data_IF_176380374899
#
_entry.id   IF_176380374899
#
_cell.length_a   1.000
_cell.length_b   1.000
_cell.length_c   1.000
_cell.angle_alpha   90.00
_cell.angle_beta   90.00
_cell.angle_gamma   90.00
#
_symmetry.space_group_name_H-M   'P 1'
#
loop_
_entity.id
_entity.type
_entity.pdbx_description
1 polymer ?
#
# COMPACT_ATOMS: atom_id res chain seq x y z
N UNK A 1 -27.68 -10.75 54.04
CA UNK A 1 -26.49 -9.51 54.35
C UNK A 1 -25.81 -9.84 52.68
N UNK A 2 -25.88 -8.67 51.78
CA UNK A 2 -25.24 -8.32 50.52
C UNK A 2 -24.12 -7.49 50.48
N UNK A 3 -22.70 -7.87 50.56
CA UNK A 3 -21.81 -6.96 50.66
C UNK A 3 -22.48 -5.99 49.60
N UNK A 4 -22.45 -4.95 49.03
CA UNK A 4 -21.93 -3.97 48.45
C UNK A 4 -20.72 -3.28 48.24
N UNK A 5 -19.24 -3.93 47.81
CA UNK A 5 -18.37 -3.28 47.91
C UNK A 5 -18.91 -2.32 46.67
N UNK A 6 -19.25 -0.94 46.87
CA UNK A 6 -18.88 -0.10 46.81
C UNK A 6 -17.26 0.66 46.91
N UNK A 7 -16.71 0.08 45.70
CA UNK A 7 -15.16 0.56 45.47
C UNK A 7 -15.11 1.50 44.31
N UNK A 8 -15.35 2.52 44.56
CA UNK A 8 -15.12 3.75 43.43
C UNK A 8 -13.79 3.33 42.33
N UNK A 9 -14.12 3.11 40.90
CA UNK A 9 -13.05 2.58 40.28
C UNK A 9 -11.91 3.22 40.30
N UNK A 10 -11.36 4.34 40.84
CA UNK A 10 -10.17 4.80 39.95
C UNK A 10 -9.43 3.83 38.94
N UNK A 11 -9.70 4.02 38.37
CA UNK A 11 -9.24 2.75 36.85
C UNK A 11 -7.56 3.06 36.53
N UNK A 12 -7.31 1.78 37.16
CA UNK A 12 -6.01 1.47 37.30
C UNK A 12 -5.61 0.43 36.32
N UNK A 13 -4.59 0.60 35.51
CA UNK A 13 -4.17 -0.42 34.73
C UNK A 13 -3.84 -1.89 34.95
N UNK A 14 -4.67 -2.42 34.47
CA UNK A 14 -4.05 -4.05 35.25
C UNK A 14 -2.59 -4.38 34.85
N UNK A 15 -2.22 -5.73 36.42
CA UNK A 15 -0.63 -6.00 36.15
C UNK A 15 -0.14 -6.67 35.14
N UNK A 16 -0.92 -6.73 33.89
CA UNK A 16 -0.40 -7.15 33.00
C UNK A 16 0.03 -6.68 31.82
N UNK A 17 -0.59 -5.27 31.43
CA UNK A 17 -0.83 -4.47 30.67
C UNK A 17 0.74 -3.47 31.57
N UNK A 18 0.52 -3.27 32.84
CA UNK A 18 1.45 -2.14 33.40
C UNK A 18 3.40 -3.55 33.38
N UNK A 19 3.45 -4.46 32.99
CA UNK A 19 4.32 -5.13 32.63
C UNK A 19 4.54 -5.67 31.42
N UNK A 20 3.84 -5.46 30.60
CA UNK A 20 3.54 -4.56 29.08
C UNK A 20 4.18 -3.97 28.57
N UNK A 21 3.99 -3.00 29.20
CA UNK A 21 4.39 -2.01 28.74
C UNK A 21 5.93 -1.05 29.65
N UNK A 22 5.60 -1.63 30.37
CA UNK A 22 7.37 -1.73 31.29
C UNK A 22 8.28 -2.47 30.93
N UNK A 23 7.95 -3.57 30.16
CA UNK A 23 8.90 -4.74 29.53
C UNK A 23 9.13 -4.25 28.07
N UNK A 24 8.29 -3.05 27.25
CA UNK A 24 8.05 -2.52 26.01
C UNK A 24 8.73 -1.67 25.88
N UNK A 25 9.34 -0.78 27.09
CA UNK A 25 10.37 0.28 27.43
C UNK A 25 11.46 -0.02 27.55
N UNK A 26 11.25 -1.19 28.51
CA UNK A 26 12.74 -1.28 28.53
C UNK A 26 13.67 -2.17 27.48
N UNK A 27 13.39 -2.80 26.28
CA UNK A 27 13.39 -3.09 25.08
C UNK A 27 14.00 -2.44 23.76
N UNK A 28 13.50 -1.25 24.32
CA UNK A 28 13.69 -0.37 23.19
C UNK A 28 14.55 0.69 23.18
N UNK A 29 15.24 1.57 22.37
CA UNK A 29 15.80 2.67 22.76
C UNK A 29 15.21 3.48 22.11
N UNK A 30 15.40 4.46 23.30
CA UNK A 30 14.52 6.08 23.00
C UNK A 30 15.66 7.08 23.40
N UNK A 31 16.17 7.71 22.30
CA UNK A 31 17.29 8.27 22.35
C UNK A 31 16.60 9.88 22.35
N UNK A 32 15.52 9.93 21.62
CA UNK A 32 14.82 11.34 22.23
C UNK A 32 13.93 11.43 23.46
N UNK A 33 14.20 10.56 24.18
CA UNK A 33 13.44 10.66 25.65
C UNK A 33 11.26 10.59 25.70
N UNK A 34 11.37 10.41 24.68
CA UNK A 34 9.91 10.83 24.40
C UNK A 34 8.79 9.61 24.87
N UNK A 35 9.44 8.31 25.00
CA UNK A 35 8.70 7.13 26.33
C UNK A 35 9.10 7.48 27.32
N UNK A 36 10.25 7.97 27.76
CA UNK A 36 11.01 8.09 28.89
C UNK A 36 10.47 9.30 29.84
N UNK A 37 9.70 10.74 29.07
CA UNK A 37 9.51 11.89 29.76
C UNK A 37 7.94 11.44 29.72
N UNK A 38 6.80 10.36 29.31
CA UNK A 38 5.67 9.70 29.75
C UNK A 38 5.12 8.79 30.13
N UNK A 39 5.98 7.34 29.89
CA UNK A 39 5.96 6.25 29.86
C UNK A 39 6.83 6.50 31.54
N UNK A 40 5.95 6.86 32.97
CA UNK A 40 6.49 6.50 34.53
C UNK A 40 6.33 5.26 35.12
N UNK A 41 6.50 4.15 35.44
CA UNK A 41 6.11 3.26 36.21
C UNK A 41 6.70 3.33 37.72
N UNK A 42 6.32 4.43 38.34
CA UNK A 42 6.57 4.66 39.74
C UNK A 42 4.99 4.44 40.87
N UNK A 43 4.93 4.30 42.20
CA UNK A 43 3.94 4.09 42.98
C UNK A 43 2.50 5.00 42.46
N UNK A 44 2.55 5.92 42.01
CA UNK A 44 1.95 7.12 41.83
C UNK A 44 1.34 7.28 40.67
N UNK A 45 2.29 6.71 39.59
CA UNK A 45 1.40 6.52 38.10
C UNK A 45 1.35 5.24 37.52
N UNK A 46 1.83 4.22 38.20
CA UNK A 46 1.02 2.97 37.95
C UNK A 46 -0.41 2.65 37.80
N UNK A 47 -0.63 2.63 36.69
CA UNK A 47 -2.09 2.15 36.42
C UNK A 47 -3.23 3.93 35.58
N UNK A 48 -2.35 4.54 35.71
CA UNK A 48 -2.50 6.03 34.67
C UNK A 48 -2.06 5.53 33.07
N UNK A 49 -1.76 4.27 32.64
CA UNK A 49 -1.47 3.71 31.70
C UNK A 49 -1.96 4.38 30.45
N UNK A 50 -3.54 4.86 30.73
CA UNK A 50 -4.12 4.91 29.40
C UNK A 50 -3.88 6.78 28.73
N UNK A 51 -3.04 6.99 30.25
CA UNK A 51 -2.42 8.69 29.83
C UNK A 51 -1.19 8.89 29.13
N UNK A 52 -0.52 7.48 28.79
CA UNK A 52 0.83 7.44 28.65
C UNK A 52 0.89 7.99 26.80
N UNK A 53 1.87 8.46 26.47
CA UNK A 53 1.82 8.63 24.64
C UNK A 53 1.89 7.52 24.08
N UNK A 54 0.69 7.37 23.09
CA UNK A 54 0.27 6.27 21.93
C UNK A 54 -0.35 5.31 22.42
N UNK A 55 -0.72 5.23 23.54
CA UNK A 55 -1.46 4.39 24.82
C UNK A 55 -3.11 5.02 24.71
N UNK A 56 -3.88 3.89 23.75
CA UNK A 56 -4.95 3.93 23.65
C UNK A 56 -5.86 2.37 24.41
N UNK A 57 -6.48 3.26 25.39
CA UNK A 57 -7.32 1.75 25.36
C UNK A 57 -8.41 1.57 25.70
N UNK A 58 -9.35 0.02 25.92
CA UNK A 58 -10.51 -0.47 25.48
C UNK A 58 -11.87 0.62 26.44
N UNK A 59 -11.41 1.17 27.76
CA UNK A 59 -12.34 2.17 28.18
C UNK A 59 -12.10 2.80 29.44
N UNK A 60 -12.15 3.91 29.91
CA UNK A 60 -11.90 4.50 31.11
C UNK A 60 -11.99 4.21 32.42
N UNK A 61 -12.79 3.13 32.50
CA UNK A 61 -13.54 2.40 33.65
C UNK A 61 -11.96 0.97 33.80
N UNK A 62 -11.84 0.34 32.64
CA UNK A 62 -11.11 -0.40 32.19
C UNK A 62 -10.12 -0.23 31.28
N UNK A 63 -9.12 0.01 32.06
CA UNK A 63 -7.77 0.38 32.03
C UNK A 63 -7.08 -0.66 31.11
N UNK A 64 -7.59 -1.15 29.82
CA UNK A 64 -7.06 -2.12 29.53
C UNK A 64 -6.62 -1.67 28.19
N UNK A 65 -4.63 -2.02 27.73
CA UNK A 65 -4.31 -1.40 26.63
C UNK A 65 -5.09 -2.44 25.39
N UNK A 66 -5.33 -1.49 23.93
CA UNK A 66 -6.11 -1.79 23.05
C UNK A 66 -5.38 -1.10 22.08
N UNK A 67 -5.05 -0.05 21.82
CA UNK A 67 -3.65 0.21 20.79
C UNK A 67 -2.46 0.83 21.36
N UNK A 68 -1.30 0.40 20.90
CA UNK A 68 0.00 1.24 21.05
C UNK A 68 0.53 1.89 19.34
N UNK A 69 0.38 3.19 19.98
CA UNK A 69 0.42 4.03 18.36
C UNK A 69 1.49 4.89 18.59
N UNK A 70 2.46 4.52 18.25
CA UNK A 70 4.04 5.64 18.50
C UNK A 70 4.79 6.02 17.28
N UNK A 71 3.95 6.32 16.40
CA UNK A 71 4.46 6.74 15.14
C UNK A 71 5.62 7.89 14.94
N UNK A 72 7.03 8.03 14.50
CA UNK A 72 8.02 9.21 14.44
C UNK A 72 8.23 9.05 16.06
N UNK A 73 8.21 8.49 16.90
CA UNK A 73 8.83 8.34 18.18
C UNK A 73 10.38 8.63 17.77
N UNK A 74 11.06 7.92 16.94
CA UNK A 74 12.72 7.76 16.84
C UNK A 74 13.09 7.03 17.72
N UNK A 75 12.18 5.46 18.04
CA UNK A 75 12.54 4.60 18.45
C UNK A 75 13.05 3.89 17.67
N UNK A 76 14.60 3.24 18.87
CA UNK A 76 15.84 2.68 18.19
C UNK A 76 15.84 0.53 18.67
N UNK A 77 16.68 0.31 18.24
CA UNK A 77 16.43 -1.50 18.56
C UNK A 77 15.72 -2.32 17.65
N UNK A 78 15.54 -3.96 18.19
CA UNK A 78 14.80 -4.68 17.51
C UNK A 78 13.26 -4.40 17.77
N UNK A 79 12.76 -5.71 17.94
CA UNK A 79 11.01 -5.56 17.63
C UNK A 79 10.58 -5.49 19.27
N UNK A 80 10.01 -4.80 19.70
CA UNK A 80 10.03 -4.32 21.02
C UNK A 80 9.30 -5.82 22.29
N UNK A 81 9.84 -6.10 23.40
CA UNK A 81 9.18 -7.19 24.27
C UNK A 81 8.14 -6.87 24.78
N UNK A 82 7.68 -8.25 25.64
CA UNK A 82 6.46 -7.83 26.57
C UNK A 82 5.20 -7.88 26.37
N UNK A 83 5.09 -7.69 24.69
CA UNK A 83 3.83 -7.63 23.72
C UNK A 83 2.48 -8.55 24.41
N UNK A 84 3.39 -10.22 24.68
CA UNK A 84 2.32 -11.23 24.27
C UNK A 84 1.59 -10.97 26.29
N UNK A 85 1.85 -9.56 27.05
CA UNK A 85 0.73 -9.29 28.25
C UNK A 85 -0.12 -8.29 28.09
N UNK A 86 -0.25 -7.52 26.79
CA UNK A 86 -1.29 -6.62 26.59
C UNK A 86 -2.16 -7.84 25.49
N UNK A 87 -2.86 -8.39 27.03
CA UNK A 87 -3.52 -9.85 26.46
C UNK A 87 -5.38 -8.75 25.81
N UNK A 88 -5.43 -7.33 25.34
CA UNK A 88 -6.42 -6.84 24.79
C UNK A 88 -5.71 -6.46 23.44
N UNK A 89 -4.67 -6.04 23.33
CA UNK A 89 -4.27 -5.37 22.19
C UNK A 89 -5.05 -6.07 20.81
N UNK A 90 -4.84 -4.84 20.20
CA UNK A 90 -5.35 -5.12 18.28
C UNK A 90 -4.93 -4.19 17.40
N UNK A 91 -4.10 -2.88 18.20
CA UNK A 91 -3.71 -2.11 17.10
C UNK A 91 -2.35 -2.02 17.27
N UNK A 92 -1.32 -1.98 16.27
CA UNK A 92 0.37 -1.78 16.50
C UNK A 92 0.75 -1.24 15.32
N UNK A 93 1.25 0.23 16.11
CA UNK A 93 1.58 1.15 15.42
C UNK A 93 3.02 1.65 15.58
N UNK A 94 4.05 1.59 14.55
CA UNK A 94 5.60 1.87 15.55
C UNK A 94 5.99 2.38 13.81
N UNK A 95 5.03 2.85 13.42
CA UNK A 95 5.59 3.27 11.58
C UNK A 95 6.60 4.93 11.77
N UNK A 96 7.20 4.79 11.26
CA UNK A 96 8.72 6.24 10.88
C UNK A 96 9.25 5.85 12.45
N UNK A 97 10.08 4.94 12.35
CA UNK A 97 10.81 4.77 13.70
C UNK A 97 12.51 4.37 13.22
N UNK A 98 13.41 3.87 13.84
CA UNK A 98 14.66 3.39 13.78
C UNK A 98 14.91 1.77 13.97
N UNK A 99 13.88 1.72 14.30
CA UNK A 99 13.46 -0.60 14.61
C UNK A 99 14.37 -1.20 13.85
N UNK A 100 14.78 -2.35 14.23
CA UNK A 100 15.70 -2.89 13.17
C UNK A 100 15.88 -4.63 13.54
N UNK A 101 16.49 -5.23 13.07
CA UNK A 101 16.25 -6.46 13.02
C UNK A 101 14.95 -7.37 12.36
N UNK A 102 14.77 -8.74 12.71
CA UNK A 102 13.14 -9.29 12.46
C UNK A 102 12.17 -9.27 12.88
N UNK A 103 10.90 -9.68 12.47
CA UNK A 103 9.55 -9.72 13.27
C UNK A 103 9.90 -11.02 13.40
N UNK A 104 9.35 -11.15 15.13
CA UNK A 104 9.33 -12.59 15.28
C UNK A 104 8.62 -13.22 14.46
N UNK A 105 9.14 -14.46 14.52
CA UNK A 105 8.59 -15.91 13.37
C UNK A 105 6.84 -16.04 14.42
N UNK A 106 6.91 -16.12 15.81
CA UNK A 106 5.67 -16.67 16.62
C UNK A 106 5.16 -15.21 16.44
N UNK A 107 4.72 -14.54 16.01
CA UNK A 107 4.35 -12.95 15.90
C UNK A 107 2.26 -13.16 16.42
N UNK A 108 1.96 -14.39 15.88
CA UNK A 108 0.38 -14.71 16.27
C UNK A 108 0.12 -15.25 17.27
N UNK A 109 1.46 -15.62 17.83
CA UNK A 109 1.32 -15.56 19.39
C UNK A 109 1.07 -14.71 20.30
N UNK A 110 2.39 -13.62 20.22
CA UNK A 110 2.84 -12.72 20.95
C UNK A 110 1.19 -11.78 20.18
N UNK A 111 0.79 -11.69 19.07
CA UNK A 111 -0.40 -11.02 19.50
C UNK A 111 -1.30 -11.48 18.29
N UNK A 112 -2.52 -12.26 19.46
CA UNK A 112 -3.35 -12.89 18.70
C UNK A 112 -4.64 -12.01 17.96
N UNK A 113 -4.84 -11.20 18.70
CA UNK A 113 -6.03 -10.38 18.42
C UNK A 113 -6.08 -8.91 17.76
N UNK A 114 -4.42 -9.40 16.69
CA UNK A 114 -4.11 -8.04 16.01
C UNK A 114 -5.03 -7.84 14.93
N UNK A 115 -5.75 -6.34 14.72
CA UNK A 115 -6.03 -6.43 13.77
C UNK A 115 -5.68 -5.37 12.58
N UNK A 116 -4.93 -4.41 13.28
CA UNK A 116 -3.97 -3.71 12.23
C UNK A 116 -2.08 -3.94 12.86
N UNK A 117 -1.54 -3.94 12.02
CA UNK A 117 -0.05 -4.03 12.30
C UNK A 117 0.55 -2.54 11.44
N UNK A 118 1.74 -2.09 11.61
CA UNK A 118 1.86 -1.05 10.92
C UNK A 118 3.50 -0.67 11.36
N UNK A 119 4.61 -1.04 10.67
CA UNK A 119 5.79 -1.29 11.01
C UNK A 119 6.57 -0.37 9.89
N UNK A 120 5.57 0.28 9.25
CA UNK A 120 6.03 0.86 8.13
C UNK A 120 7.24 2.36 8.14
N UNK A 121 8.40 2.43 7.53
CA UNK A 121 9.71 3.15 7.13
C UNK A 121 9.96 2.92 8.45
N UNK A 122 10.68 1.92 8.35
CA UNK A 122 11.80 1.49 9.53
C UNK A 122 12.88 0.77 8.78
N UNK A 123 13.91 0.28 9.97
CA UNK A 123 15.35 -0.20 9.28
C UNK A 123 15.06 -2.04 9.52
N UNK A 124 13.64 -2.40 9.65
CA UNK A 124 13.05 -4.39 9.37
C UNK A 124 13.96 -4.85 8.72
N UNK A 125 14.54 -5.87 8.80
CA UNK A 125 15.69 -7.10 7.91
C UNK A 125 14.74 -8.49 7.97
N UNK A 126 15.69 -8.97 6.91
CA UNK A 126 15.03 -10.46 6.89
C UNK A 126 14.20 -10.76 6.18
N UNK A 127 13.61 -12.18 6.15
CA UNK A 127 12.55 -12.42 5.64
C UNK A 127 11.26 -12.49 6.40
N UNK A 128 9.82 -11.90 5.93
CA UNK A 128 8.82 -11.41 6.30
C UNK A 128 8.52 -13.06 7.03
N UNK A 129 7.98 -13.13 8.58
CA UNK A 129 8.06 -14.65 9.08
C UNK A 129 6.19 -14.97 8.44
N UNK A 130 6.29 -16.04 8.27
CA UNK A 130 5.05 -17.01 8.21
C UNK A 130 4.48 -16.98 9.16
N UNK A 131 4.21 -16.82 10.56
CA UNK A 131 3.53 -16.26 11.21
C UNK A 131 2.79 -15.44 11.32
N UNK A 132 3.11 -14.35 10.33
CA UNK A 132 1.89 -13.24 10.05
C UNK A 132 0.83 -13.68 9.21
N UNK A 133 0.95 -14.79 8.31
CA UNK A 133 -0.15 -15.09 7.46
C UNK A 133 -1.30 -15.94 9.14
N UNK A 134 -0.65 -16.22 10.46
CA UNK A 134 -1.63 -17.12 10.98
C UNK A 134 -2.31 -16.06 12.16
N UNK A 135 -2.15 -14.31 11.77
CA UNK A 135 -3.21 -13.54 12.49
C UNK A 135 -4.70 -13.50 12.15
N UNK A 136 -5.55 -14.07 12.32
CA UNK A 136 -6.72 -14.81 11.89
C UNK A 136 -7.67 -13.65 11.93
N UNK A 137 -6.95 -11.83 12.46
CA UNK A 137 -8.10 -11.13 12.70
C UNK A 137 -7.30 -9.63 11.96
N UNK A 138 -6.45 -9.92 11.51
CA UNK A 138 -5.52 -9.11 10.21
C UNK A 138 -6.51 -8.66 9.42
N UNK A 139 -6.45 -7.34 9.40
CA UNK A 139 -7.15 -6.52 8.42
C UNK A 139 -6.36 -5.44 7.56
N UNK A 140 -5.24 -4.86 8.35
CA UNK A 140 -4.55 -4.03 7.53
C UNK A 140 -3.30 -4.41 8.17
N UNK A 141 -1.86 -4.81 7.30
CA UNK A 141 -0.99 -4.62 7.17
C UNK A 141 -0.28 -3.76 6.44
N UNK A 142 0.92 -3.17 7.15
CA UNK A 142 1.78 -2.24 6.31
C UNK A 142 3.46 -2.48 7.15
N UNK A 143 3.94 -2.95 5.80
CA UNK A 143 5.18 -3.28 5.98
C UNK A 143 6.67 -2.27 5.25
N UNK A 144 5.70 -1.23 4.45
CA UNK A 144 6.39 -0.56 3.45
C UNK A 144 7.49 0.14 3.84
N UNK A 145 8.46 0.57 2.89
CA UNK A 145 10.05 1.13 3.45
C UNK A 145 10.50 0.98 4.33
N UNK A 146 10.90 -0.52 4.56
CA UNK A 146 11.93 -1.09 5.42
C UNK A 146 13.19 -2.41 4.25
N UNK A 147 13.53 -2.93 5.19
CA UNK A 147 14.84 -3.94 4.25
C UNK A 147 14.50 -5.49 4.10
N UNK A 148 13.26 -5.44 4.46
CA UNK A 148 12.63 -7.29 4.20
C UNK A 148 13.07 -7.63 2.69
N UNK A 149 13.81 -9.15 2.42
CA UNK A 149 14.45 -9.34 2.08
C UNK A 149 13.44 -11.02 1.50
N UNK A 150 14.31 -12.15 0.49
CA UNK A 150 12.98 -13.19 0.26
C UNK A 150 12.07 -12.67 0.01
N UNK A 151 10.66 -14.23 0.06
CA UNK A 151 10.07 -14.01 -0.63
C UNK A 151 8.36 -13.61 0.22
N UNK A 152 7.28 -12.79 -0.91
CA UNK A 152 6.04 -12.94 -0.06
C UNK A 152 5.80 -14.49 0.28
N UNK A 153 5.09 -14.48 2.10
CA UNK A 153 5.34 -15.66 2.89
C UNK A 153 3.98 -16.13 2.32
N UNK A 154 3.74 -17.54 1.71
CA UNK A 154 3.03 -18.15 0.80
C UNK A 154 2.24 -18.90 2.05
N UNK A 155 0.96 -19.42 2.36
CA UNK A 155 0.29 -20.74 3.15
C UNK A 155 0.04 -21.50 2.35
N UNK A 156 0.38 -23.24 2.77
CA UNK A 156 -0.32 -24.09 1.66
C UNK A 156 -1.96 -24.21 2.13
N UNK A 157 -2.45 -23.33 2.89
CA UNK A 157 -4.23 -23.47 3.02
C UNK A 157 -4.40 -22.54 2.53
N UNK A 158 -5.28 -21.85 1.70
CA UNK A 158 -6.15 -20.82 1.43
C UNK A 158 -6.56 -20.01 2.34
N UNK A 159 -5.90 -19.83 3.77
CA UNK A 159 -6.41 -19.49 4.92
C UNK A 159 -5.57 -18.27 5.59
N UNK A 160 -3.94 -18.32 4.97
CA UNK A 160 -3.53 -17.48 5.15
C UNK A 160 -3.93 -16.11 5.15
N UNK A 161 -4.12 -14.88 5.80
CA UNK A 161 -4.70 -13.70 5.79
C UNK A 161 -5.89 -13.30 5.28
N UNK A 162 -7.02 -14.42 5.68
CA UNK A 162 -8.12 -14.49 5.55
C UNK A 162 -8.87 -13.40 5.44
N UNK A 163 -8.65 -12.85 6.25
CA UNK A 163 -9.58 -11.20 6.98
C UNK A 163 -8.38 -9.78 6.35
N UNK A 164 -7.44 -9.93 5.58
CA UNK A 164 -6.76 -9.20 5.26
C UNK A 164 -7.30 -7.91 4.18
N UNK A 165 -7.69 -6.75 4.13
CA UNK A 165 -7.98 -6.01 3.56
C UNK A 165 -7.16 -4.78 3.02
N UNK A 166 -6.26 -4.75 3.16
CA UNK A 166 -4.61 -3.53 3.36
C UNK A 166 -3.73 -4.32 3.13
N UNK A 167 -2.83 -4.71 1.96
CA UNK A 167 -1.35 -5.17 2.24
C UNK A 167 -0.43 -4.05 1.01
N UNK A 168 0.29 -3.48 2.58
CA UNK A 168 1.38 -2.77 1.65
C UNK A 168 3.07 -3.09 2.08
N UNK A 169 3.43 -3.66 1.32
CA UNK A 169 5.04 -4.20 1.25
C UNK A 169 6.14 -3.55 0.46
N UNK A 170 5.36 -2.27 -0.26
CA UNK A 170 6.28 -1.34 -0.90
C UNK A 170 7.56 -0.88 -0.43
N UNK A 171 8.52 -0.48 -1.24
CA UNK A 171 9.59 -0.23 -0.94
C UNK A 171 10.71 -1.34 -0.02
N UNK A 172 10.82 -2.63 -0.46
CA UNK A 172 11.64 -3.57 0.29
C UNK A 172 12.55 -3.79 -0.88
N UNK A 173 13.34 -5.02 -0.21
CA UNK A 173 14.36 -5.60 -1.53
C UNK A 173 13.37 -7.36 -1.91
N UNK A 174 12.13 -7.59 -1.37
CA UNK A 174 11.52 -8.68 -2.14
C UNK A 174 11.91 -9.56 -3.20
N UNK A 175 11.94 -10.59 -3.79
CA UNK A 175 12.11 -10.85 -4.37
C UNK A 175 11.39 -11.94 -5.09
N UNK A 176 11.70 -13.22 -6.15
CA UNK A 176 10.30 -13.89 -6.09
C UNK A 176 9.27 -13.74 -6.83
N UNK A 177 8.38 -14.51 -6.89
CA UNK A 177 6.97 -14.36 -7.69
C UNK A 177 6.12 -14.38 -6.31
N UNK A 178 4.91 -13.31 -6.90
CA UNK A 178 3.58 -13.14 -6.25
C UNK A 178 3.07 -15.00 -5.91
N UNK A 179 3.17 -14.85 -4.55
CA UNK A 179 2.06 -16.69 -4.07
C UNK A 179 0.67 -16.44 -4.81
N UNK A 180 0.50 -17.85 -5.56
CA UNK A 180 -0.89 -17.88 -6.07
C UNK A 180 -1.71 -18.10 -4.98
N UNK A 181 -1.63 -18.63 -3.61
CA UNK A 181 -2.45 -18.61 -2.31
C UNK A 181 -2.49 -17.44 -1.45
N UNK A 182 -2.35 -16.42 -1.78
CA UNK A 182 -2.48 -15.11 -0.76
C UNK A 182 -3.92 -15.34 -0.96
N UNK A 183 -4.49 -14.78 0.23
CA UNK A 183 -6.42 -14.67 -0.02
C UNK A 183 -6.45 -13.56 -0.54
N UNK A 184 -6.60 -13.15 -2.18
CA UNK A 184 -6.80 -11.60 -2.76
C UNK A 184 -8.15 -11.50 -2.89
N UNK A 185 -9.27 -12.52 -2.54
CA UNK A 185 -10.41 -12.32 -2.36
C UNK A 185 -10.47 -11.16 -1.37
N UNK A 186 -9.45 -11.26 -0.61
CA UNK A 186 -10.03 -10.27 0.81
C UNK A 186 -9.56 -9.12 0.70
N UNK A 187 -8.45 -8.64 -0.28
CA UNK A 187 -7.67 -7.56 -0.44
C UNK A 187 -8.74 -6.43 -1.30
N UNK A 188 -8.64 -5.44 -0.61
CA UNK A 188 -9.41 -4.21 -0.83
C UNK A 188 -8.26 -3.37 -1.42
N UNK A 189 -6.73 -3.43 -0.95
CA UNK A 189 -5.54 -2.39 -1.65
C UNK A 189 -4.32 -3.74 -1.13
N UNK A 190 -3.38 -3.45 -2.31
CA UNK A 190 -2.52 -4.34 -2.95
C UNK A 190 -1.72 -2.95 -2.77
N UNK A 191 -0.54 -3.17 -2.15
CA UNK A 191 0.93 -2.49 -2.56
C UNK A 191 2.20 -3.28 -2.77
N UNK A 192 2.74 -3.47 -3.96
CA UNK A 192 3.94 -4.30 -4.02
C UNK A 192 5.18 -3.47 -4.75
N UNK A 193 4.66 -1.94 -4.73
CA UNK A 193 6.02 -1.04 -5.70
C UNK A 193 6.95 -1.00 -5.36
N UNK A 194 8.37 -1.18 -6.06
CA UNK A 194 9.42 -0.82 -4.70
C UNK A 194 10.16 -2.02 -4.45
N UNK A 195 10.02 -3.16 -5.28
CA UNK A 195 10.46 -4.32 -4.74
C UNK A 195 11.57 -4.84 -6.09
N UNK A 196 12.33 -6.08 -5.85
CA UNK A 196 12.54 -7.34 -6.74
C UNK A 196 11.99 -8.26 -6.65
N UNK A 197 10.42 -8.18 -7.20
CA UNK A 197 9.86 -8.60 -7.25
C UNK A 197 9.79 -9.32 -9.03
N UNK A 198 9.72 -10.37 -9.28
CA UNK A 198 9.65 -10.93 -10.89
C UNK A 198 8.48 -12.22 -11.08
N UNK A 199 8.65 -12.80 -11.88
CA UNK A 199 7.44 -13.48 -12.47
C UNK A 199 5.96 -12.47 -13.32
N UNK A 200 5.41 -13.82 -13.88
CA UNK A 200 4.10 -12.99 -14.60
C UNK A 200 3.11 -12.64 -13.85
N UNK A 201 2.31 -11.54 -13.50
CA UNK A 201 1.03 -10.87 -12.70
C UNK A 201 -0.29 -11.75 -13.13
N UNK A 202 -0.10 -12.52 -14.01
CA UNK A 202 -1.45 -13.41 -14.51
C UNK A 202 -1.88 -14.40 -13.41
N UNK A 203 -1.12 -14.85 -12.12
CA UNK A 203 -1.56 -15.18 -11.28
C UNK A 203 -2.30 -14.51 -9.98
N UNK A 204 -2.28 -13.03 -9.93
CA UNK A 204 -3.58 -12.45 -9.34
C UNK A 204 -4.77 -12.32 -10.36
N UNK A 205 -5.35 -13.59 -10.28
CA UNK A 205 -6.82 -13.66 -10.77
C UNK A 205 -7.92 -12.98 -10.35
N UNK A 206 -7.78 -11.56 -10.28
CA UNK A 206 -9.25 -11.61 -10.24
C UNK A 206 -10.68 -12.04 -11.12
N UNK A 207 -10.89 -13.13 -9.59
CA UNK A 207 -11.82 -14.01 -9.51
C UNK A 207 -13.01 -13.05 -9.04
N UNK A 208 -13.88 -13.13 -10.50
CA UNK A 208 -15.01 -12.87 -10.43
C UNK A 208 -16.20 -12.54 -9.41
N UNK A 209 -16.70 -11.08 -9.64
CA UNK A 209 -18.22 -10.13 -9.20
C UNK A 209 -17.21 -9.09 -8.06
N UNK A 210 -16.76 -7.96 -8.61
CA UNK A 210 -16.53 -6.96 -7.75
C UNK A 210 -17.94 -6.20 -7.78
N UNK A 211 -17.76 -5.22 -6.20
CA UNK A 211 -18.82 -4.42 -5.98
C UNK A 211 -18.61 -3.60 -7.11
N UNK A 212 -20.08 -2.94 -7.64
CA UNK A 212 -19.97 -1.82 -8.57
C UNK A 212 -19.61 -0.61 -7.89
N UNK A 213 -17.98 -0.02 -8.13
CA UNK A 213 -17.41 1.24 -7.79
C UNK A 213 -16.12 0.96 -7.10
N UNK A 214 -15.35 1.04 -7.79
CA UNK A 214 -13.81 1.48 -7.49
C UNK A 214 -12.55 0.53 -8.76
N UNK A 215 -11.86 1.11 -9.24
CA UNK A 215 -11.00 0.39 -10.26
C UNK A 215 -10.21 -0.62 -10.15
N UNK A 216 -9.91 -1.73 -11.54
CA UNK A 216 -9.60 -2.55 -11.30
C UNK A 216 -7.95 -2.79 -11.57
N UNK A 217 -7.39 -3.71 -10.70
CA UNK A 217 -5.47 -3.75 -11.04
C UNK A 217 -5.16 -4.06 -12.56
N UNK A 218 -6.20 -4.56 -13.49
CA UNK A 218 -5.54 -4.21 -14.96
C UNK A 218 -5.13 -2.84 -15.67
N UNK A 219 -5.57 -1.40 -14.68
CA UNK A 219 -5.60 -0.17 -14.72
C UNK A 219 -4.03 -0.07 -14.65
N UNK A 220 -4.12 -0.57 -13.55
CA UNK A 220 -2.25 -0.27 -12.73
C UNK A 220 -1.30 -1.41 -13.77
N UNK A 221 -1.70 -2.15 -14.03
CA UNK A 221 -0.70 -3.38 -14.92
C UNK A 221 -0.81 -2.79 -16.65
N UNK A 222 -1.64 -1.70 -17.20
CA UNK A 222 -1.23 -1.41 -18.32
C UNK A 222 -0.27 -0.36 -18.31
N UNK A 223 -0.14 0.55 -17.25
CA UNK A 223 1.16 1.48 -17.13
C UNK A 223 2.17 0.80 -16.77
N UNK A 224 2.41 -0.32 -15.94
CA UNK A 224 3.76 -1.14 -15.72
C UNK A 224 4.66 -1.65 -16.54
N UNK A 225 3.94 -2.47 -17.78
CA UNK A 225 4.79 -3.22 -18.76
C UNK A 225 5.11 -2.21 -19.82
N UNK A 226 4.56 -0.97 -20.00
CA UNK A 226 5.33 -0.08 -20.76
C UNK A 226 6.28 0.63 -20.33
N UNK A 227 6.21 1.07 -19.33
CA UNK A 227 7.18 1.54 -18.75
C UNK A 227 8.86 0.78 -18.99
N UNK A 228 8.88 -1.00 -18.43
CA UNK A 228 9.66 -1.87 -18.48
C UNK A 228 10.45 -2.48 -19.86
N UNK A 229 9.55 -2.09 -20.90
CA UNK A 229 10.16 -2.35 -22.37
C UNK A 229 10.48 -0.81 -23.00
N UNK A 230 10.56 0.30 -22.40
CA UNK A 230 10.81 1.71 -22.84
C UNK A 230 12.05 1.93 -22.30
N UNK A 231 12.34 1.73 -20.94
CA UNK A 231 13.47 2.20 -20.36
C UNK A 231 14.91 1.94 -20.46
N UNK A 232 14.85 1.04 -21.37
CA UNK A 232 16.53 0.78 -21.47
C UNK A 232 17.22 2.14 -23.39
N UNK A 233 16.37 2.95 -23.27
CA UNK A 233 16.79 4.28 -24.01
C UNK A 233 15.93 5.23 -23.97
N UNK A 234 16.62 6.43 -23.22
CA UNK A 234 15.86 7.84 -23.27
C UNK A 234 14.83 8.40 -22.41
N UNK A 235 15.35 9.38 -21.59
CA UNK A 235 14.55 9.57 -20.62
C UNK A 235 13.12 10.69 -21.42
N UNK A 236 12.15 10.73 -20.27
CA UNK A 236 10.78 11.65 -20.81
C UNK A 236 10.13 11.73 -19.88
N UNK A 237 10.27 13.33 -19.75
CA UNK A 237 8.74 13.80 -18.81
C UNK A 237 7.73 13.73 -19.96
N UNK A 238 6.28 12.93 -19.17
CA UNK A 238 5.27 12.85 -20.19
C UNK A 238 4.31 12.19 -18.97
N UNK A 239 2.92 12.56 -18.84
CA UNK A 239 1.57 12.36 -18.63
C UNK A 239 1.08 11.16 -18.79
N UNK A 240 0.23 10.70 -18.50
CA UNK A 240 -1.25 9.56 -19.43
C UNK A 240 -1.57 9.89 -20.62
N UNK A 241 -1.76 11.41 -21.29
CA UNK A 241 -2.14 11.82 -22.56
C UNK A 241 -0.93 11.76 -23.27
N UNK A 242 0.33 11.77 -22.82
CA UNK A 242 1.59 11.43 -24.00
C UNK A 242 1.26 10.17 -24.07
N UNK A 243 0.75 9.32 -23.38
CA UNK A 243 1.09 7.74 -23.75
C UNK A 243 -0.11 7.36 -24.60
N UNK A 244 -1.07 8.04 -24.22
CA UNK A 244 -1.98 7.64 -25.14
C UNK A 244 -2.22 7.98 -26.83
N UNK A 245 -1.51 9.24 -26.81
CA UNK A 245 -0.92 10.15 -28.35
C UNK A 245 -0.21 9.20 -29.01
N UNK A 246 1.03 9.06 -28.18
CA UNK A 246 1.89 8.16 -28.81
C UNK A 246 1.81 6.98 -29.24
N UNK A 247 0.71 5.54 -28.35
CA UNK A 247 0.24 4.86 -28.56
C UNK A 247 -0.49 4.57 -29.95
N UNK A 248 -1.68 5.69 -30.01
CA UNK A 248 -2.43 5.94 -31.57
C UNK A 248 -1.50 6.38 -32.46
N UNK A 249 -0.39 7.13 -32.44
CA UNK A 249 0.29 6.97 -33.87
C UNK A 249 1.35 6.00 -33.99
N UNK A 250 1.66 5.16 -33.35
CA UNK A 250 2.17 3.75 -33.46
C UNK A 250 1.52 2.92 -33.96
N UNK A 251 -0.21 2.71 -33.50
CA UNK A 251 -0.99 2.04 -33.76
C UNK A 251 -1.47 2.07 -35.24
N UNK A 252 -1.76 3.28 -35.67
CA UNK A 252 -2.20 3.65 -37.28
C UNK A 252 -0.99 3.54 -37.89
N UNK A 253 -1.34 3.37 -39.12
CA UNK A 253 -0.72 3.61 -40.22
C UNK A 253 -1.30 4.78 -41.16
N UNK A 254 -0.14 5.88 -41.21
CA UNK A 254 -0.20 7.33 -41.58
C UNK A 254 0.20 7.45 -42.99
N UNK A 255 -0.26 6.77 -43.85
CA UNK A 255 0.48 6.50 -45.44
C UNK A 255 0.70 7.86 -45.73
N UNK A 256 0.04 9.06 -45.63
CA UNK A 256 0.54 10.20 -46.00
C UNK A 256 1.57 11.13 -45.08
N UNK A 257 1.94 10.48 -44.06
CA UNK A 257 2.70 11.02 -43.41
C UNK A 257 1.46 12.56 -42.27
N UNK A 258 0.17 12.59 -42.05
CA UNK A 258 -0.34 13.71 -41.46
C UNK A 258 0.15 14.10 -40.06
N UNK A 259 0.16 12.63 -39.77
CA UNK A 259 0.68 12.75 -38.08
C UNK A 259 2.08 13.06 -37.49
N UNK A 260 3.27 14.37 -38.63
CA UNK A 260 4.27 14.65 -38.87
C UNK A 260 4.40 15.40 -37.17
N UNK A 261 3.31 16.05 -37.26
CA UNK A 261 3.15 17.21 -36.10
C UNK A 261 3.38 17.02 -34.59
N UNK A 262 3.17 15.05 -34.15
CA UNK A 262 3.04 14.66 -33.37
C UNK A 262 4.71 14.14 -32.87
N UNK A 263 5.36 14.72 -32.72
CA UNK A 263 6.75 14.47 -31.75
C UNK A 263 7.64 14.65 -30.85
N UNK A 264 7.16 13.26 -30.31
CA UNK A 264 7.18 13.30 -29.30
C UNK A 264 9.10 13.34 -28.29
N UNK A 265 9.78 14.20 -28.71
CA UNK A 265 11.48 14.88 -28.59
C UNK A 265 11.19 16.19 -28.10
N UNK A 266 9.80 16.82 -27.86
CA UNK A 266 9.74 18.34 -28.20
C UNK A 266 8.97 18.57 -27.47
N UNK A 267 7.67 19.72 -28.35
CA UNK A 267 6.73 20.60 -27.25
C UNK A 267 5.76 20.07 -27.16
N UNK A 268 5.16 20.78 -26.31
CA UNK A 268 3.33 20.44 -25.61
C UNK A 268 2.56 19.14 -26.60
N UNK A 269 1.49 18.78 -26.08
CA UNK A 269 0.71 17.74 -26.82
C UNK A 269 -0.06 18.52 -27.85
N UNK A 270 -0.19 19.63 -27.29
CA UNK A 270 -1.44 20.58 -27.79
C UNK A 270 -1.50 21.18 -28.81
N UNK A 271 0.00 21.15 -29.87
CA UNK A 271 0.61 21.70 -30.78
C UNK A 271 0.46 20.74 -31.35
N UNK A 272 0.04 19.34 -31.09
CA UNK A 272 -0.36 18.30 -31.81
C UNK A 272 -1.89 18.54 -33.22
N UNK A 273 -1.36 18.32 -34.83
CA UNK A 273 -2.41 18.17 -35.39
C UNK A 273 -3.83 17.35 -34.77
N UNK A 274 -4.74 17.88 -35.08
CA UNK A 274 -6.28 17.26 -34.69
C UNK A 274 -6.25 17.23 -32.98
N UNK A 275 -5.48 17.49 -32.30
CA UNK A 275 -5.11 18.04 -30.65
C UNK A 275 -5.84 18.61 -29.75
N UNK A 276 -6.80 18.72 -29.20
CA UNK A 276 -7.41 20.06 -28.49
C UNK A 276 -7.03 19.55 -26.60
N UNK A 277 -6.82 20.47 -26.48
CA UNK A 277 -7.19 20.61 -24.73
C UNK A 277 -7.29 21.20 -23.63
N UNK A 278 -7.19 21.43 -22.83
CA UNK A 278 -7.76 22.39 -21.26
C UNK A 278 -6.44 23.10 -21.27
N UNK A 279 -6.38 24.05 -21.90
CA UNK A 279 -5.19 25.23 -21.78
C UNK A 279 -3.57 24.95 -22.40
N UNK A 280 -3.22 26.01 -22.69
CA UNK A 280 -1.64 25.46 -23.20
C UNK A 280 -0.54 25.10 -22.03
N UNK A 281 -0.96 25.06 -20.61
CA UNK A 281 0.04 25.11 -20.05
C UNK A 281 0.26 23.44 -19.53
N UNK A 282 -0.97 22.86 -19.72
CA UNK A 282 -1.56 22.00 -18.44
C UNK A 282 -1.01 20.82 -19.77
N UNK A 283 -1.09 20.51 -20.70
CA UNK A 283 -0.89 19.31 -21.70
C UNK A 283 -2.18 17.95 -21.66
N UNK A 284 -3.27 18.45 -20.85
CA UNK A 284 -3.81 17.76 -21.29
C UNK A 284 -5.39 17.70 -22.01
N UNK A 285 -5.21 16.14 -22.43
CA UNK A 285 -6.31 15.96 -23.86
C UNK A 285 -7.52 16.01 -24.09
N UNK A 286 -7.94 16.36 -24.11
CA UNK A 286 -9.99 16.76 -24.03
C UNK A 286 -10.46 15.87 -25.77
N UNK A 287 -9.46 16.49 -26.76
CA UNK A 287 -10.58 16.03 -27.69
C UNK A 287 -9.44 15.50 -28.61
N UNK A 288 -9.44 14.34 -29.59
CA UNK A 288 -8.58 14.17 -31.08
C UNK A 288 -10.17 13.98 -32.03
N UNK A 289 -9.37 14.53 -33.16
CA UNK A 289 -9.95 15.16 -34.75
C UNK A 289 -9.04 14.76 -35.52
N UNK A 290 -9.11 13.35 -35.95
CA UNK A 290 -8.41 13.26 -37.35
C UNK A 290 -8.99 12.09 -38.01
N UNK A 291 -10.68 13.07 -38.57
CA UNK A 291 -11.46 11.96 -39.88
C UNK A 291 -11.11 12.55 -41.29
N UNK A 292 -11.21 12.21 -41.85
CA UNK A 292 -10.54 11.51 -43.42
C UNK A 292 -9.42 11.95 -43.74
N UNK A 293 -8.50 11.29 -42.86
CA UNK A 293 -6.79 11.32 -42.69
C UNK A 293 -6.59 10.14 -43.94
N UNK A 294 -7.35 9.10 -44.17
CA UNK A 294 -6.81 8.37 -44.42
C UNK A 294 -6.12 7.30 -43.82
N UNK A 295 -6.44 7.21 -42.70
CA UNK A 295 -5.58 6.60 -41.35
C UNK A 295 -5.93 4.87 -41.80
N UNK A 296 -5.03 3.73 -41.84
CA UNK A 296 -5.25 2.88 -41.65
C UNK A 296 -4.51 1.73 -40.71
N UNK A 297 -5.68 0.72 -40.10
CA UNK A 297 -4.86 -0.19 -39.38
C UNK A 297 -6.04 -0.55 -38.23
N UNK A 298 -5.63 -1.06 -36.79
CA UNK A 298 -7.04 -1.25 -36.26
C UNK A 298 -7.19 -0.20 -34.99
N UNK A 299 -8.15 0.20 -34.08
CA UNK A 299 -8.39 0.88 -33.51
C UNK A 299 -7.59 1.40 -32.56
N UNK A 300 -6.96 2.19 -32.02
CA UNK A 300 -5.83 2.57 -30.98
C UNK A 300 -6.43 2.40 -29.55
N UNK A 301 -5.51 1.15 -29.18
CA UNK A 301 -5.44 0.00 -27.79
C UNK A 301 -5.30 1.53 -26.79
N UNK A 302 -4.34 2.29 -27.07
CA UNK A 302 -3.95 3.14 -26.14
C UNK A 302 -4.90 4.36 -25.38
N UNK A 303 -6.31 4.41 -26.17
CA UNK A 303 -7.54 5.45 -26.03
C UNK A 303 -7.76 5.74 -24.81
N UNK A 304 -7.57 4.39 -23.88
CA UNK A 304 -8.42 4.47 -22.50
C UNK A 304 -7.25 5.04 -21.48
N UNK A 305 -5.86 5.68 -22.36
CA UNK A 305 -5.35 6.72 -20.99
C UNK A 305 -4.83 7.46 -21.32
N UNK A 306 -6.06 8.20 -22.40
CA UNK A 306 -6.36 9.73 -22.74
C UNK A 306 -7.55 10.39 -21.37
N UNK A 307 -6.77 9.98 -20.20
CA UNK A 307 -8.16 9.97 -19.23
C UNK A 307 -8.84 11.14 -19.08
N UNK A 308 -9.05 12.43 -19.94
CA UNK A 308 -10.32 13.35 -19.75
C UNK A 308 -10.53 13.78 -21.46
N UNK A 309 -10.27 12.72 -21.68
CA UNK A 309 -10.81 12.72 -23.33
C UNK A 309 -12.27 12.86 -23.39
N UNK A 310 -12.37 13.51 -23.94
CA UNK A 310 -14.46 13.96 -24.09
C UNK A 310 -14.86 14.02 -25.44
N UNK A 311 -13.82 13.91 -26.86
CA UNK A 311 -14.13 13.87 -27.87
C UNK A 311 -13.34 13.17 -29.18
N UNK A 312 -14.07 12.21 -29.59
CA UNK A 312 -12.91 11.32 -30.59
C UNK A 312 -13.80 11.55 -31.64
N UNK A 313 -12.68 11.81 -33.06
CA UNK A 313 -13.45 11.93 -34.17
C UNK A 313 -12.36 11.11 -35.44
N UNK A 314 -12.78 10.22 -35.40
CA UNK A 314 -12.02 8.73 -36.69
C UNK A 314 -12.50 8.48 -37.92
N UNK A 315 -13.85 9.49 -38.06
CA UNK A 315 -14.49 8.74 -39.36
C UNK A 315 -14.22 8.96 -40.49
N UNK A 316 -14.39 8.54 -41.69
CA UNK A 316 -14.03 8.49 -42.88
C UNK A 316 -12.46 7.78 -42.82
N UNK A 317 -12.21 6.93 -42.03
CA UNK A 317 -10.52 6.44 -42.12
C UNK A 317 -11.08 4.80 -42.00
N UNK A 318 -10.15 3.98 -42.70
CA UNK A 318 -9.63 2.99 -42.68
C UNK A 318 -9.28 1.95 -41.45
N UNK A 319 -9.83 2.31 -40.56
CA UNK A 319 -9.37 1.93 -38.85
C UNK A 319 -10.44 0.68 -38.91
N UNK A 320 -10.18 -0.52 -38.49
CA UNK A 320 -11.06 -1.35 -38.27
C UNK A 320 -10.62 -2.11 -36.82
N UNK A 321 -11.72 -3.22 -35.79
CA UNK A 321 -11.89 -3.49 -35.06
C UNK A 321 -12.47 -2.84 -33.62
N UNK A 322 -12.50 -3.37 -32.54
CA UNK A 322 -13.66 -2.93 -31.39
C UNK A 322 -13.47 -1.26 -30.97
N UNK A 323 -13.86 -0.40 -30.72
CA UNK A 323 -13.97 0.34 -29.71
C UNK A 323 -13.95 0.05 -28.02
N UNK A 324 -12.93 0.76 -27.43
CA UNK A 324 -12.52 -0.02 -25.60
C UNK A 324 -13.62 0.59 -25.14
#
# INVERSE_FOLDING_TARGET
MFCLFLSGSTGFGTPNDIYCLRTFKDSVQDPLGKLTSSWSFNNSTEGSICSYVGIECWNKNESMVLNIGLTGMGLQGQFPKGLENCTSITGLDLSNNELSGSIPSDISKILPFLTYLNLSSNKFSAEIPRGLLNLSFLNALDLANNRFTGHIPASSSSSGWSRLKKLDLSLNMLSGQIPDNLSWYSLASLNLSFNNIEGEVSQVACSVESPRGRMYIRDVMKELIVIRKVFLGVGIHGNSDWYCLRTLKVSLQDPFNLLESWNFKGDGLCNFMGISCFGPSENRVLGIRLEYMGLKGQFPKGLENCTSLTALYLSNNEISGSIP
#
